data_IF_559042215368
#
_entry.id   IF_559042215368
#
_cell.length_a   1.000
_cell.length_b   1.000
_cell.length_c   1.000
_cell.angle_alpha   90.00
_cell.angle_beta   90.00
_cell.angle_gamma   90.00
#
_symmetry.space_group_name_H-M   'P 1'
#
loop_
_entity.id
_entity.type
_entity.pdbx_description
1 polymer ?
#
# COMPACT_ATOMS: atom_id res chain seq x y z
N UNK A 1 18.10 14.74 31.91
CA UNK A 1 16.94 14.91 31.07
C UNK A 1 16.35 13.68 30.06
N UNK A 2 16.05 13.06 30.60
CA UNK A 2 15.76 11.56 29.63
C UNK A 2 14.64 12.07 28.14
N UNK A 3 15.23 12.13 27.11
CA UNK A 3 14.55 11.98 25.83
C UNK A 3 13.38 11.35 25.74
N UNK A 4 12.13 12.05 26.02
CA UNK A 4 10.66 12.20 26.27
C UNK A 4 10.09 11.33 25.18
N UNK A 5 10.73 10.89 24.32
CA UNK A 5 10.17 10.22 23.14
C UNK A 5 10.30 9.16 22.95
N UNK A 6 9.22 8.52 23.72
CA UNK A 6 8.53 7.04 23.40
C UNK A 6 9.02 6.26 21.20
N UNK A 7 8.56 5.23 21.36
CA UNK A 7 8.99 5.00 20.16
C UNK A 7 7.96 5.77 19.42
N UNK A 8 8.37 6.06 17.97
CA UNK A 8 7.56 6.73 16.57
C UNK A 8 7.21 5.74 16.20
N UNK A 9 5.35 5.55 16.13
CA UNK A 9 4.98 4.69 14.99
C UNK A 9 4.43 5.57 13.88
N UNK A 10 4.32 4.51 12.80
CA UNK A 10 3.60 5.15 11.74
C UNK A 10 2.87 3.57 11.12
N UNK A 11 1.92 4.42 10.10
CA UNK A 11 0.89 3.09 9.70
C UNK A 11 1.28 2.70 8.40
N UNK A 12 1.52 0.98 8.36
CA UNK A 12 1.19 0.69 6.98
C UNK A 12 0.50 -0.37 7.06
N UNK A 13 -0.06 0.14 5.52
CA UNK A 13 -1.24 -0.44 5.00
C UNK A 13 -0.97 -1.63 3.90
N UNK A 14 -0.83 -2.65 3.34
CA UNK A 14 -0.39 -3.20 2.45
C UNK A 14 -1.67 -4.03 1.64
N UNK A 15 -1.91 -3.87 0.23
CA UNK A 15 -2.53 -4.84 -0.39
C UNK A 15 -2.05 -5.91 -1.11
N UNK A 16 -3.11 -7.15 -0.44
CA UNK A 16 -2.79 -8.46 -1.14
C UNK A 16 -4.35 -8.88 -2.08
N UNK A 17 -3.45 -9.24 -3.01
CA UNK A 17 -4.07 -9.40 -4.04
C UNK A 17 -4.43 -11.48 -4.43
N UNK A 18 -5.60 -11.71 -4.47
CA UNK A 18 -5.92 -13.24 -4.92
C UNK A 18 -5.34 -13.28 -6.05
N UNK A 19 -4.87 -14.34 -6.22
CA UNK A 19 -3.92 -14.72 -7.24
C UNK A 19 -5.02 -15.75 -7.90
N UNK A 20 -5.03 -16.24 -9.84
CA UNK A 20 -6.06 -17.23 -10.19
C UNK A 20 -5.78 -18.55 -9.29
N UNK A 21 -5.10 -18.92 -9.01
CA UNK A 21 -4.97 -20.33 -7.66
C UNK A 21 -5.14 -20.11 -6.35
N UNK A 22 -5.64 -18.95 -5.83
CA UNK A 22 -6.21 -18.52 -5.06
C UNK A 22 -5.37 -17.77 -3.75
N UNK A 23 -3.96 -17.92 -3.91
CA UNK A 23 -3.38 -17.06 -3.19
C UNK A 23 -3.10 -16.13 -2.92
N UNK A 24 -3.09 -15.08 -1.63
CA UNK A 24 -3.14 -13.90 -1.16
C UNK A 24 -1.61 -13.52 -1.15
N UNK A 25 -1.30 -12.70 -2.59
CA UNK A 25 0.02 -12.52 -2.45
C UNK A 25 0.11 -10.68 -2.50
N UNK A 26 1.17 -10.23 -1.61
CA UNK A 26 1.17 -8.75 -1.10
C UNK A 26 1.38 -8.02 -2.63
N UNK A 27 0.90 -6.89 -2.88
CA UNK A 27 1.41 -6.60 -4.75
C UNK A 27 1.57 -4.96 -4.28
N UNK A 28 1.16 -4.40 -3.15
CA UNK A 28 2.07 -2.93 -3.04
C UNK A 28 1.77 -2.57 -1.55
N UNK A 29 2.13 -1.44 -0.84
CA UNK A 29 2.37 -0.80 0.27
C UNK A 29 2.07 0.69 0.26
N UNK A 30 1.02 0.88 1.54
CA UNK A 30 1.08 2.62 1.28
C UNK A 30 2.00 2.54 2.95
N UNK A 31 2.65 3.53 3.03
CA UNK A 31 4.15 3.80 4.12
C UNK A 31 3.52 5.31 4.26
N UNK A 32 2.98 5.38 5.49
CA UNK A 32 2.73 6.57 6.45
C UNK A 32 4.16 7.41 6.48
N UNK A 33 5.16 6.83 6.78
CA UNK A 33 6.28 7.79 6.66
C UNK A 33 6.81 8.32 5.11
N UNK A 34 5.98 8.06 4.23
CA UNK A 34 6.54 8.80 2.65
C UNK A 34 4.93 9.58 2.53
N UNK A 35 4.36 9.78 3.22
CA UNK A 35 3.11 10.62 3.09
C UNK A 35 3.53 11.75 3.48
N UNK A 36 3.26 13.52 3.31
CA UNK A 36 3.47 14.18 3.77
C UNK A 36 2.81 14.11 5.06
N UNK A 37 1.79 13.63 5.15
CA UNK A 37 0.17 13.81 6.19
C UNK A 37 -0.67 12.58 6.02
N UNK A 38 -1.15 12.08 7.54
CA UNK A 38 -2.03 10.95 7.60
C UNK A 38 -2.89 11.04 6.61
N UNK A 39 -3.38 12.31 5.98
CA UNK A 39 -4.71 12.69 5.21
C UNK A 39 -4.08 12.61 3.40
N UNK A 40 -3.53 12.27 3.41
CA UNK A 40 -2.67 11.95 2.21
C UNK A 40 -2.62 10.06 2.12
N UNK A 41 -2.34 10.20 3.30
CA UNK A 41 -2.12 7.98 3.19
C UNK A 41 -3.69 7.86 3.07
N UNK A 42 -4.73 8.96 3.39
CA UNK A 42 -6.05 8.02 3.46
C UNK A 42 -6.52 8.70 1.85
N UNK A 43 -6.35 9.20 1.23
CA UNK A 43 -6.09 9.87 -0.17
C UNK A 43 -5.58 8.55 -0.76
N UNK A 44 -4.57 8.20 -0.96
CA UNK A 44 -3.85 7.56 -1.91
C UNK A 44 -4.81 6.27 -1.77
N UNK A 45 -4.87 5.62 -0.16
CA UNK A 45 -5.30 4.18 0.05
C UNK A 45 -6.86 4.00 -0.83
N UNK A 46 -7.64 5.58 -0.74
CA UNK A 46 -8.94 5.75 -1.66
C UNK A 46 -8.81 5.39 -2.86
N UNK A 47 -7.78 6.01 -3.70
CA UNK A 47 -7.52 5.98 -4.89
C UNK A 47 -7.55 4.81 -4.65
N UNK A 48 -6.69 4.17 -4.85
CA UNK A 48 -6.09 2.29 -4.81
C UNK A 48 -7.54 1.50 -4.83
N UNK A 49 -8.23 1.89 -3.64
CA UNK A 49 -9.80 1.17 -3.35
C UNK A 49 -10.56 1.10 -4.60
N UNK A 50 -10.55 2.24 -5.14
CA UNK A 50 -11.58 2.97 -6.28
C UNK A 50 -10.89 2.24 -7.52
N UNK A 51 -9.67 2.00 -8.00
CA UNK A 51 -9.29 1.88 -8.97
C UNK A 51 -9.34 0.27 -9.33
N UNK A 52 -8.81 -0.61 -7.69
CA UNK A 52 -9.20 -2.04 -7.85
C UNK A 52 -10.53 -2.17 -7.65
N UNK A 53 -11.61 -1.77 -7.71
CA UNK A 53 -13.01 -2.19 -7.49
C UNK A 53 -13.30 -2.00 -8.87
N UNK A 54 -12.87 -0.63 -9.63
CA UNK A 54 -13.19 -0.34 -11.20
C UNK A 54 -12.75 -1.71 -12.00
N UNK A 55 -11.96 -2.58 -11.36
CA UNK A 55 -10.45 -3.43 -12.11
C UNK A 55 -11.17 -4.57 -11.77
N UNK A 56 -12.24 -5.00 -10.63
CA UNK A 56 -12.67 -6.09 -10.13
C UNK A 56 -11.39 -6.96 -9.68
N UNK A 57 -10.33 -6.37 -9.31
CA UNK A 57 -9.40 -7.00 -8.32
C UNK A 57 -9.45 -7.55 -7.13
N UNK A 58 -9.70 -8.46 -6.89
CA UNK A 58 -9.92 -9.98 -6.04
C UNK A 58 -8.97 -9.49 -4.42
N UNK A 59 -8.84 -8.62 -3.54
CA UNK A 59 -8.05 -8.96 -2.37
C UNK A 59 -8.48 -7.76 -1.13
N UNK A 60 -7.90 -8.03 -0.45
CA UNK A 60 -7.81 -7.08 0.71
C UNK A 60 -6.64 -6.27 1.10
N UNK A 61 -7.14 -5.53 2.28
CA UNK A 61 -5.83 -4.38 2.91
C UNK A 61 -5.76 -4.72 4.40
N UNK A 62 -4.52 -5.29 4.80
CA UNK A 62 -3.74 -5.84 5.69
C UNK A 62 -3.00 -4.04 6.20
N UNK A 63 -3.63 -3.51 7.19
CA UNK A 63 -2.86 -2.69 8.03
C UNK A 63 -2.69 -2.74 9.08
N UNK A 64 -1.35 -2.30 10.00
CA UNK A 64 -0.66 -2.83 10.82
C UNK A 64 0.21 -1.28 11.17
N UNK A 65 0.32 -1.52 12.84
CA UNK A 65 1.20 -0.11 13.27
C UNK A 65 2.91 -0.47 13.12
N UNK A 66 3.82 0.01 12.40
CA UNK A 66 4.71 -0.41 12.61
C UNK A 66 5.84 0.89 13.54
N UNK A 67 7.13 0.55 13.75
CA UNK A 67 8.05 1.52 13.61
C UNK A 67 8.60 2.58 13.01
N UNK A 68 8.75 3.81 13.79
CA UNK A 68 9.15 4.59 12.55
C UNK A 68 10.63 4.25 11.85
N UNK A 69 11.44 3.45 12.85
CA UNK A 69 13.17 2.98 12.63
C UNK A 69 12.59 1.71 11.99
N UNK A 70 11.62 0.99 11.79
CA UNK A 70 11.90 -0.38 11.28
C UNK A 70 11.97 -0.06 9.38
N UNK A 71 12.97 -1.72 9.08
CA UNK A 71 12.84 -1.34 7.63
C UNK A 71 12.11 -1.02 6.76
N UNK A 72 11.76 -0.59 5.09
CA UNK A 72 11.02 0.13 4.91
C UNK A 72 10.83 -1.13 3.97
N UNK A 73 9.68 -1.58 3.44
CA UNK A 73 8.97 -2.58 2.66
C UNK A 73 9.83 -2.31 1.16
N UNK A 74 9.61 -3.92 0.44
CA UNK A 74 10.37 -3.78 -0.63
C UNK A 74 9.00 -4.00 -2.14
N UNK A 75 8.02 -4.27 -1.20
CA UNK A 75 6.78 -4.12 -2.27
C UNK A 75 6.74 -2.94 -2.68
N UNK A 76 6.64 -2.59 -3.89
CA UNK A 76 5.93 -1.43 -5.02
C UNK A 76 5.23 -0.50 -4.43
N UNK A 77 5.35 1.26 -4.22
CA UNK A 77 4.38 1.66 -4.08
C UNK A 77 3.17 2.16 -5.02
N UNK A 78 1.98 1.96 -4.24
CA UNK A 78 0.70 2.53 -5.28
C UNK A 78 0.75 3.58 -6.68
N UNK A 79 1.38 4.08 -6.87
CA UNK A 79 1.76 4.53 -7.77
C UNK A 79 2.68 3.53 -8.96
N UNK A 80 3.28 3.34 -8.15
CA UNK A 80 4.54 2.21 -9.65
C UNK A 80 3.39 0.70 -9.81
N UNK A 81 2.66 0.20 -8.45
CA UNK A 81 1.83 -0.89 -9.29
C UNK A 81 0.56 -0.18 -9.87
N UNK A 82 0.43 0.84 -9.95
CA UNK A 82 -0.72 1.43 -10.87
C UNK A 82 -0.32 1.63 -12.28
N UNK A 83 0.79 2.08 -12.23
CA UNK A 83 1.45 2.02 -13.70
C UNK A 83 1.65 0.57 -14.56
N UNK A 84 1.67 -0.55 -13.79
CA UNK A 84 2.06 -1.70 -14.33
C UNK A 84 0.79 -2.66 -14.32
N UNK A 85 -0.01 -1.87 -13.79
CA UNK A 85 -1.83 -2.27 -14.19
C UNK A 85 -2.19 -1.69 -15.69
N UNK A 86 -2.05 -0.03 -15.97
CA UNK A 86 -2.17 -0.05 -16.93
C UNK A 86 -1.22 0.14 -18.04
N UNK A 87 -0.03 -0.46 -17.84
CA UNK A 87 1.09 -1.39 -19.10
C UNK A 87 -0.13 -2.57 -19.38
N UNK A 88 -0.17 -3.47 -18.57
CA UNK A 88 -0.96 -4.80 -18.49
C UNK A 88 -1.98 -4.56 -19.28
N UNK A 89 -3.09 -3.15 -18.75
CA UNK A 89 -4.55 -2.99 -20.22
C UNK A 89 -3.88 -2.49 -21.60
N UNK A 90 -2.61 -2.20 -21.97
CA UNK A 90 -2.31 -1.89 -23.37
C UNK A 90 -1.69 -3.21 -23.98
N UNK A 91 -1.08 -4.16 -23.40
CA UNK A 91 -0.81 -5.04 -24.05
C UNK A 91 -1.73 -5.62 -24.10
N UNK A 92 -3.04 -5.63 -23.73
CA UNK A 92 -4.00 -6.79 -23.89
C UNK A 92 -4.91 -6.06 -25.02
N UNK A 93 -4.78 -5.33 -25.43
CA UNK A 93 -5.69 -4.38 -26.59
C UNK A 93 -5.32 -4.32 -27.92
#
# INVERSE_FOLDING_TARGET
MTDEAGPKFVMISTFRRRTADGFMLAAFVIDERECESPAEMKSIRNEALTEIQRRRIVGEFETRRAKADELPSTLPRWAEYKRQLEAADQESS
#
